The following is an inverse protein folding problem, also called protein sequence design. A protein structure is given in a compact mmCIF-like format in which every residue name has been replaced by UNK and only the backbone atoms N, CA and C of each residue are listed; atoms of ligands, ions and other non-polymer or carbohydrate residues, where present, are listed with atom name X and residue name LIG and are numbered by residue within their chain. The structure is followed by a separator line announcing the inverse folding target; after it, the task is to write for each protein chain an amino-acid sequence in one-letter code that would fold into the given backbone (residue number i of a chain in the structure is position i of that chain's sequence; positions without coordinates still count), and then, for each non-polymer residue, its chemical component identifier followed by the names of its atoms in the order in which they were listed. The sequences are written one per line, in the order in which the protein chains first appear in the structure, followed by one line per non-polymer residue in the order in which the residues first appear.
data_IF_158430056101
#
_entry.id   IF_158430056101
#
_cell.length_a   1.000
_cell.length_b   1.000
_cell.length_c   1.000
_cell.angle_alpha   90.00
_cell.angle_beta   90.00
_cell.angle_gamma   90.00
#
_symmetry.space_group_name_H-M   'P 1'
#
loop_
_entity.id
_entity.type
_entity.pdbx_description
1 polymer ?
#
# COMPACT_ATOMS: atom_id res chain seq x y z
N UNK A 1 -10.63 -15.42 -0.78
CA UNK A 1 -9.60 -14.99 0.12
C UNK A 1 -8.91 -13.51 0.08
N UNK A 2 -8.94 -12.99 1.21
CA UNK A 2 -8.59 -11.15 0.75
C UNK A 2 -6.44 -11.62 1.09
N UNK A 3 -5.82 -10.71 0.02
CA UNK A 3 -4.66 -10.32 -0.17
C UNK A 3 -4.24 -9.49 1.31
N UNK A 4 -3.40 -10.33 2.05
CA UNK A 4 -2.47 -10.26 3.05
C UNK A 4 -2.85 -9.42 4.45
N UNK A 5 -4.36 -8.96 3.92
CA UNK A 5 -4.75 -8.62 5.16
C UNK A 5 -6.70 -9.40 5.03
N UNK A 6 -7.31 -9.41 6.59
CA UNK A 6 -8.64 -9.60 6.70
C UNK A 6 -9.55 -9.58 7.70
N UNK A 7 -10.45 -9.89 7.90
CA UNK A 7 -10.99 -9.74 9.33
C UNK A 7 -10.70 -10.45 9.86
N UNK A 8 -10.11 -11.41 10.42
CA UNK A 8 -9.39 -12.34 10.92
C UNK A 8 -7.52 -11.63 11.08
N UNK A 9 -7.50 -10.42 10.50
CA UNK A 9 -6.10 -10.01 11.07
C UNK A 9 -5.90 -9.28 12.10
N UNK A 10 -5.10 -9.33 13.23
CA UNK A 10 -4.89 -8.84 14.44
C UNK A 10 -3.81 -7.66 14.33
N UNK A 11 -4.18 -6.03 14.41
CA UNK A 11 -3.69 -5.18 14.15
C UNK A 11 -3.20 -4.37 15.56
N UNK A 12 -1.70 -4.31 15.28
CA UNK A 12 -1.04 -3.15 16.79
C UNK A 12 -0.76 -1.95 15.52
N UNK A 13 -1.05 -0.87 16.68
CA UNK A 13 -0.40 0.81 16.04
C UNK A 13 1.06 0.75 16.55
N UNK A 14 2.09 0.85 16.16
CA UNK A 14 2.95 2.01 16.47
C UNK A 14 3.22 3.30 16.57
N UNK A 15 3.52 3.85 17.83
CA UNK A 15 3.00 5.14 17.88
C UNK A 15 1.74 5.85 18.25
N UNK A 16 1.11 4.62 18.66
CA UNK A 16 -0.35 4.65 19.50
C UNK A 16 -0.91 5.80 19.62
N UNK A 17 -0.10 6.40 21.12
CA UNK A 17 -0.57 7.56 21.65
C UNK A 17 -0.58 9.20 21.24
N UNK A 18 0.64 8.76 19.89
CA UNK A 18 0.67 9.97 19.30
C UNK A 18 -0.85 10.67 18.36
N UNK A 19 -1.01 11.63 18.02
CA UNK A 19 -2.06 12.37 17.12
C UNK A 19 -2.74 11.75 16.42
N UNK A 20 -1.94 11.23 15.34
CA UNK A 20 -1.93 10.80 13.72
C UNK A 20 -2.51 9.41 14.43
N UNK A 21 -1.30 8.39 15.31
CA UNK A 21 -1.69 7.25 15.61
C UNK A 21 -3.05 6.82 16.46
N UNK A 22 -3.48 8.19 16.83
CA UNK A 22 -4.68 7.87 17.84
C UNK A 22 -5.78 8.00 16.97
N UNK A 23 -5.72 8.95 16.04
CA UNK A 23 -6.76 9.45 15.33
C UNK A 23 -7.01 8.05 14.07
N UNK A 24 -6.12 7.99 13.41
CA UNK A 24 -5.97 6.59 12.40
C UNK A 24 -6.51 5.47 13.11
N UNK A 25 -6.11 4.89 14.17
CA UNK A 25 -6.45 3.67 14.98
C UNK A 25 -8.38 3.85 15.20
N UNK A 26 -8.30 4.97 15.54
CA UNK A 26 -9.97 5.28 15.39
C UNK A 26 -10.91 5.14 14.54
N UNK A 27 -10.28 5.74 13.38
CA UNK A 27 -10.91 5.52 12.06
C UNK A 27 -10.53 4.31 11.70
N UNK A 28 -9.57 3.04 12.19
CA UNK A 28 -9.63 1.46 11.81
C UNK A 28 -10.48 1.03 12.66
N UNK A 29 -10.49 1.45 14.00
CA UNK A 29 -12.20 0.27 14.86
C UNK A 29 -13.42 0.72 13.88
N UNK A 30 -13.36 2.04 13.95
CA UNK A 30 -14.78 2.06 13.12
C UNK A 30 -15.14 1.61 12.17
N UNK A 31 -14.04 1.44 11.14
CA UNK A 31 -14.18 0.17 9.98
C UNK A 31 -14.57 -0.90 10.43
N UNK A 32 -14.09 -1.41 11.56
CA UNK A 32 -14.44 -2.91 12.49
C UNK A 32 -12.98 -4.01 12.12
N UNK A 33 -12.16 -2.82 11.50
CA UNK A 33 -10.52 -4.13 11.79
C UNK A 33 -10.35 -4.22 13.22
N UNK A 34 -10.01 -5.80 13.18
CA UNK A 34 -9.64 -5.60 14.80
C UNK A 34 -8.57 -5.15 15.28
N UNK A 35 -8.76 -4.10 16.17
CA UNK A 35 -7.33 -3.69 16.50
C UNK A 35 -7.20 -3.95 18.22
N UNK A 36 -6.04 -4.73 18.46
CA UNK A 36 -5.90 -5.36 19.62
C UNK A 36 -4.96 -4.68 20.51
N UNK A 37 -4.37 -3.87 20.51
CA UNK A 37 -3.55 -2.67 21.16
C UNK A 37 -2.33 -1.92 20.18
N UNK A 38 -1.82 -1.22 21.06
CA UNK A 38 -0.65 -0.34 20.72
C UNK A 38 0.84 -0.65 21.25
N UNK A 39 1.67 0.33 20.32
CA UNK A 39 3.15 0.07 20.81
C UNK A 39 2.98 2.12 21.31
N UNK A 40 3.74 2.55 22.20
CA UNK A 40 4.57 3.26 22.78
C UNK A 40 5.50 3.41 23.98
N UNK A 41 6.52 3.40 23.28
CA UNK A 41 7.51 3.26 24.84
C UNK A 41 7.68 4.13 25.65
N UNK A 42 7.64 3.68 27.21
CA UNK A 42 7.61 4.33 28.06
C UNK A 42 6.12 4.75 28.67
N UNK A 43 4.77 4.06 27.79
CA UNK A 43 3.26 3.94 27.93
C UNK A 43 2.79 2.76 28.28
N UNK A 44 3.63 1.48 28.29
CA UNK A 44 3.00 0.43 28.43
C UNK A 44 2.28 0.05 29.85
N UNK A 45 1.46 -0.57 30.11
CA UNK A 45 0.25 -1.00 30.85
C UNK A 45 -1.07 0.15 31.25
N UNK A 46 -1.09 1.09 30.31
CA UNK A 46 -1.83 2.47 29.66
C UNK A 46 -2.87 1.62 29.06
N UNK A 47 -3.86 2.05 29.59
CA UNK A 47 -5.51 1.84 28.15
C UNK A 47 -5.17 2.89 27.22
N UNK A 48 -5.65 3.15 25.72
CA UNK A 48 -5.70 3.72 25.42
C UNK A 48 -6.67 3.39 23.73
N UNK A 49 -7.53 4.48 23.70
CA UNK A 49 -9.26 3.57 22.60
C UNK A 49 -9.46 2.63 23.24
N UNK A 50 -9.81 2.24 24.72
CA UNK A 50 -9.81 1.06 25.13
C UNK A 50 -8.94 -0.38 24.85
N UNK A 51 -7.85 0.03 24.16
CA UNK A 51 -6.92 -1.25 23.88
C UNK A 51 -5.55 -1.15 24.90
N UNK A 52 -5.32 -2.15 25.00
CA UNK A 52 -3.93 -1.95 25.82
C UNK A 52 -2.63 -1.33 25.10
N UNK A 53 -1.79 -0.38 26.20
CA UNK A 53 -0.68 -0.25 25.24
C UNK A 53 0.27 -0.58 26.04
N UNK A 54 1.68 -1.08 25.12
CA UNK A 54 2.87 -2.26 25.43
C UNK A 54 4.03 -1.00 24.82
N UNK A 55 5.69 -1.23 25.45
CA UNK A 55 6.29 -0.51 25.25
C UNK A 55 7.16 -1.39 24.06
N UNK A 56 7.38 -2.68 23.88
CA UNK A 56 7.51 -2.91 22.69
C UNK A 56 6.64 -3.99 21.32
N UNK A 57 7.08 -4.44 20.77
CA UNK A 57 6.12 -4.90 19.66
C UNK A 57 6.01 -6.50 20.16
N UNK A 58 7.39 -6.90 20.78
CA UNK A 58 7.39 -8.10 21.19
C UNK A 58 6.20 -8.39 22.33
N UNK A 59 6.44 -7.23 23.63
CA UNK A 59 5.08 -7.52 24.24
C UNK A 59 3.39 -7.40 23.81
N UNK A 60 3.63 -6.67 22.76
CA UNK A 60 2.04 -6.85 21.86
C UNK A 60 1.80 -8.21 21.62
N UNK A 61 2.87 -8.58 20.62
CA UNK A 61 2.36 -9.98 19.77
C UNK A 61 2.68 -10.86 21.07
N UNK A 62 3.15 -11.36 22.53
CA UNK A 62 3.22 -12.17 22.98
C UNK A 62 1.42 -12.28 23.95
N UNK A 63 0.85 -10.85 24.13
CA UNK A 63 -0.10 -10.94 24.65
C UNK A 63 -1.76 -10.62 24.17
N UNK A 64 -1.40 -10.51 22.59
CA UNK A 64 -2.69 -10.03 21.86
C UNK A 64 -2.45 -11.60 20.73
N UNK A 65 -1.61 -11.86 20.43
CA UNK A 65 -1.94 -12.42 19.21
C UNK A 65 -1.40 -11.78 17.99
N UNK A 66 -0.95 -10.72 17.56
CA UNK A 66 -0.97 -9.69 16.98
C UNK A 66 0.09 -10.15 15.77
N UNK A 67 -0.83 -9.80 14.70
CA UNK A 67 -0.07 -10.16 13.38
C UNK A 67 0.59 -9.33 11.97
N UNK A 68 -0.14 -8.05 12.07
CA UNK A 68 -0.31 -7.10 11.77
C UNK A 68 0.06 -5.90 12.51
N UNK A 69 1.14 -4.74 11.90
CA UNK A 69 2.10 -3.68 12.60
C UNK A 69 1.77 -2.50 11.67
N UNK A 70 0.94 -1.62 12.42
CA UNK A 70 0.83 0.16 11.27
C UNK A 70 1.61 0.82 12.16
N UNK A 71 2.61 1.37 11.37
CA UNK A 71 3.66 2.67 12.16
C UNK A 71 3.15 3.98 11.65
N UNK A 72 3.03 4.64 12.77
CA UNK A 72 2.85 6.10 12.76
C UNK A 72 3.83 7.03 13.49
N UNK A 73 5.07 6.28 13.57
CA UNK A 73 6.45 7.00 14.47
C UNK A 73 6.85 8.53 13.71
N UNK A 74 7.71 9.13 14.04
CA UNK A 74 8.63 10.06 13.22
C UNK A 74 9.59 9.08 12.56
N UNK A 75 9.51 10.32 11.06
CA UNK A 75 10.93 9.35 10.09
C UNK A 75 12.02 8.72 10.54
N UNK A 76 13.05 9.88 12.10
CA UNK A 76 14.00 9.12 12.71
C UNK A 76 13.77 8.01 12.90
N UNK A 77 12.72 7.05 13.64
CA UNK A 77 12.29 6.31 14.48
C UNK A 77 11.60 4.90 13.44
N UNK A 78 11.30 5.42 12.03
CA UNK A 78 10.48 4.53 11.26
C UNK A 78 11.61 3.37 11.05
N UNK A 79 12.45 3.44 10.64
CA UNK A 79 13.12 2.18 10.33
C UNK A 79 13.25 1.40 11.49
N UNK A 80 13.65 2.01 12.61
CA UNK A 80 13.70 0.73 14.07
C UNK A 80 12.21 0.06 14.36
N UNK A 81 11.18 0.97 14.19
CA UNK A 81 9.90 0.24 14.29
C UNK A 81 9.82 -0.74 13.09
N UNK A 82 10.07 -0.30 11.99
CA UNK A 82 9.66 -1.59 10.76
C UNK A 82 10.83 -2.85 11.42
N UNK A 83 11.75 -2.68 12.18
CA UNK A 83 12.71 -4.21 12.07
C UNK A 83 12.42 -4.59 13.32
N UNK A 84 12.27 -3.57 14.61
CA UNK A 84 11.24 -4.38 15.70
C UNK A 84 9.93 -4.96 15.49
N UNK A 85 9.27 -4.71 14.57
CA UNK A 85 8.12 -5.36 14.32
C UNK A 85 8.55 -6.74 13.75
N UNK A 86 9.09 -6.62 12.42
CA UNK A 86 9.96 -8.14 11.83
C UNK A 86 10.69 -8.80 12.75
N UNK A 87 11.29 -8.33 13.68
CA UNK A 87 11.61 -9.13 14.75
C UNK A 87 11.52 -10.12 15.96
N UNK A 88 9.62 -9.35 15.99
CA UNK A 88 8.54 -10.29 16.69
C UNK A 88 7.69 -10.88 16.04
N UNK A 89 8.39 -11.27 14.68
CA UNK A 89 7.52 -12.32 13.77
C UNK A 89 5.79 -11.51 13.04
N UNK A 90 5.90 -9.80 13.43
CA UNK A 90 4.92 -10.01 12.36
C UNK A 90 5.02 -9.80 11.44
N UNK A 91 3.87 -10.58 10.70
CA UNK A 91 3.81 -11.00 9.18
C UNK A 91 3.11 -9.60 8.25
N UNK A 92 3.01 -8.66 8.48
CA UNK A 92 2.66 -7.39 7.53
C UNK A 92 2.41 -6.42 8.15
N UNK A 93 3.57 -5.93 7.81
CA UNK A 93 4.05 -4.47 8.19
C UNK A 93 3.34 -3.42 7.63
N UNK A 94 3.09 -2.69 7.82
CA UNK A 94 2.47 -1.02 6.84
C UNK A 94 2.94 -0.08 7.55
N UNK A 95 4.06 0.92 6.88
CA UNK A 95 4.24 1.91 7.27
C UNK A 95 3.90 3.42 6.57
N UNK A 96 3.39 4.34 7.47
CA UNK A 96 2.67 5.49 6.62
C UNK A 96 3.81 6.12 7.04
N UNK A 97 4.53 6.51 7.41
CA UNK A 97 5.44 7.54 8.19
C UNK A 97 6.42 8.13 6.59
N UNK A 98 6.50 9.21 5.98
CA UNK A 98 7.15 9.77 4.99
C UNK A 98 8.44 10.40 5.39
N UNK A 99 9.29 10.88 4.66
CA UNK A 99 10.68 11.20 4.89
C UNK A 99 11.69 10.10 5.70
N UNK A 100 11.49 9.08 5.90
CA UNK A 100 12.46 8.61 6.15
C UNK A 100 14.06 8.58 5.55
N UNK A 101 14.87 8.27 5.64
CA UNK A 101 16.21 8.55 5.14
C UNK A 101 16.90 7.36 4.50
N UNK A 102 16.74 7.39 2.81
CA UNK A 102 16.80 6.46 2.61
C UNK A 102 17.89 5.20 3.00
N UNK A 103 19.40 5.78 3.63
CA UNK A 103 20.17 5.04 4.01
C UNK A 103 19.82 3.76 5.31
N UNK A 104 18.68 4.48 5.69
CA UNK A 104 17.91 3.30 6.80
C UNK A 104 16.90 2.52 6.11
N UNK A 105 16.33 3.37 4.95
CA UNK A 105 15.87 2.22 4.40
C UNK A 105 16.30 0.91 3.70
N UNK A 106 17.69 1.46 3.38
CA UNK A 106 18.44 0.26 2.82
C UNK A 106 19.18 -0.68 3.63
N UNK A 107 19.20 -0.41 4.90
CA UNK A 107 19.51 -1.05 6.08
C UNK A 107 17.77 -2.12 6.48
N UNK A 108 16.78 -1.36 6.84
CA UNK A 108 15.37 -2.22 6.30
C UNK A 108 15.18 -2.96 5.55
N UNK A 109 15.86 -2.71 4.14
CA UNK A 109 15.65 -4.04 2.98
C UNK A 109 16.60 -5.30 3.28
N UNK A 110 17.85 -4.79 3.72
CA UNK A 110 18.80 -5.93 4.17
C UNK A 110 18.26 -6.62 5.11
N UNK A 111 17.62 -6.33 6.38
CA UNK A 111 17.23 -6.37 7.16
C UNK A 111 16.20 -7.73 7.33
N UNK A 112 15.18 -7.16 6.73
CA UNK A 112 13.78 -8.23 5.94
C UNK A 112 14.08 -8.99 5.16
N UNK A 113 15.32 -9.25 4.30
CA UNK A 113 15.79 -10.11 3.17
C UNK A 113 15.26 -11.51 3.68
N UNK A 114 16.12 -12.24 5.10
CA UNK A 114 15.78 -13.13 5.89
C UNK A 114 14.41 -13.50 6.58
N UNK A 115 13.68 -12.87 6.40
CA UNK A 115 12.52 -12.33 7.20
C UNK A 115 11.23 -12.86 6.60
N UNK A 116 10.11 -13.31 7.08
CA UNK A 116 9.08 -13.37 6.43
C UNK A 116 8.00 -12.51 6.53
N UNK A 117 8.27 -11.16 7.06
CA UNK A 117 7.47 -9.64 7.36
C UNK A 117 7.44 -9.05 5.97
N UNK A 118 6.58 -8.81 5.47
CA UNK A 118 6.10 -8.29 4.02
C UNK A 118 6.01 -6.71 4.41
N UNK A 119 7.03 -5.92 4.25
CA UNK A 119 6.60 -4.38 4.11
C UNK A 119 5.54 -3.56 3.11
N UNK A 120 4.79 -3.29 3.69
CA UNK A 120 4.04 -1.79 2.15
C UNK A 120 4.30 -0.66 2.99
N UNK A 121 5.01 0.22 2.54
CA UNK A 121 5.45 1.30 2.12
C UNK A 121 7.23 1.07 2.24
N UNK A 122 8.03 2.56 2.76
CA UNK A 122 6.98 3.23 3.29
C UNK A 122 6.41 4.40 2.74
N UNK A 123 6.15 5.78 3.52
CA UNK A 123 5.41 7.02 2.60
C UNK A 123 4.08 6.32 2.05
N UNK A 124 3.29 5.87 2.01
CA UNK A 124 1.71 5.12 1.83
C UNK A 124 0.79 5.07 2.55
N UNK A 125 -0.58 4.86 1.82
CA UNK A 125 -1.78 4.99 2.51
C UNK A 125 -2.09 3.86 3.28
N UNK A 126 -1.37 2.69 2.96
CA UNK A 126 -0.87 1.17 3.73
C UNK A 126 -2.30 0.32 2.74
N UNK A 127 -3.11 -0.15 3.39
CA UNK A 127 -3.77 -1.52 2.82
C UNK A 127 -5.19 -1.46 3.08
N UNK A 128 -6.36 -1.85 2.47
CA UNK A 128 -7.95 -2.23 3.01
C UNK A 128 -8.01 -2.96 1.49
N UNK A 129 -8.78 -4.21 2.20
CA UNK A 129 -9.57 -5.80 2.12
C UNK A 129 -10.92 -5.02 2.07
N UNK A 130 -12.11 -4.82 1.06
CA UNK A 130 -13.34 -3.51 1.47
C UNK A 130 -14.01 -4.86 2.37
N UNK A 131 -14.80 -4.08 3.41
CA UNK A 131 -15.44 -4.52 4.21
C UNK A 131 -14.77 -5.82 5.29
N UNK A 132 -13.18 -5.56 5.25
CA UNK A 132 -13.03 -6.89 6.00
C UNK A 132 -12.30 -5.76 6.96
N UNK A 133 -11.25 -5.60 6.59
CA UNK A 133 -9.85 -4.60 7.34
C UNK A 133 -9.62 -3.46 6.78
N UNK A 134 -9.36 -2.41 7.22
CA UNK A 134 -8.63 -0.98 6.77
C UNK A 134 -7.29 -1.13 7.67
N UNK A 135 -6.34 -0.78 7.14
CA UNK A 135 -5.03 -0.87 7.95
C UNK A 135 -4.00 0.55 7.20
N UNK A 136 -4.46 1.33 7.51
CA UNK A 136 -3.80 2.99 6.92
C UNK A 136 -4.64 3.76 7.43
N UNK A 137 -4.50 5.16 6.07
CA UNK A 137 -5.44 6.07 6.16
C UNK A 137 -6.48 6.17 5.40
N UNK A 138 -6.70 5.50 4.33
CA UNK A 138 -7.77 5.39 3.53
C UNK A 138 -9.01 5.89 3.70
N UNK A 139 -9.81 6.11 2.97
CA UNK A 139 -11.39 6.53 3.39
C UNK A 139 -11.98 5.10 3.62
N UNK A 140 -12.55 4.60 4.44
CA UNK A 140 -12.91 3.30 4.30
C UNK A 140 -14.20 3.61 3.78
N UNK A 141 -15.17 4.66 3.65
CA UNK A 141 -16.47 5.17 3.60
C UNK A 141 -16.76 4.91 1.68
N UNK A 142 -15.40 5.19 0.76
CA UNK A 142 -15.50 4.71 -0.56
C UNK A 142 -15.32 3.74 -1.07
N UNK A 143 -14.89 2.85 -0.42
CA UNK A 143 -14.85 1.36 -0.05
C UNK A 143 -15.87 0.22 -0.34
N UNK A 144 -16.35 -0.15 -1.20
CA UNK A 144 -17.39 -1.29 -1.51
C UNK A 144 -16.69 -2.50 -2.02
N UNK A 145 -16.97 -4.04 -1.42
CA UNK A 145 -16.66 -4.77 -1.72
C UNK A 145 -17.18 -5.35 -3.51
N UNK A 146 -16.12 -6.15 -3.53
CA UNK A 146 -16.44 -6.42 -5.25
C UNK A 146 -14.89 -7.53 -5.62
N UNK A 147 -14.72 -6.63 -7.02
CA UNK A 147 -13.68 -7.96 -7.89
C UNK A 147 -12.97 -7.06 -8.58
N UNK A 148 -12.16 -5.67 -8.14
CA UNK A 148 -11.03 -5.14 -8.72
C UNK A 148 -10.36 -5.08 -8.04
N UNK A 149 -8.67 -5.54 -8.03
CA UNK A 149 -7.88 -5.04 -6.86
C UNK A 149 -7.30 -3.85 -7.63
N UNK A 150 -6.60 -3.37 -6.50
CA UNK A 150 -5.83 -1.84 -6.68
C UNK A 150 -4.62 -1.89 -6.45
N UNK A 151 -3.56 -1.47 -7.47
CA UNK A 151 -1.60 -1.23 -7.12
C UNK A 151 -1.55 0.31 -7.26
N UNK A 152 -1.21 1.03 -6.30
CA UNK A 152 -0.96 2.26 -6.39
C UNK A 152 0.37 2.89 -5.59
N UNK A 153 0.91 3.67 -6.49
CA UNK A 153 2.40 4.16 -5.66
C UNK A 153 1.72 5.99 -4.91
N UNK A 154 0.39 6.10 -5.26
CA UNK A 154 -0.28 7.71 -4.90
C UNK A 154 -1.70 7.31 -3.98
N UNK A 155 -1.67 7.86 -3.14
CA UNK A 155 -3.08 8.17 -2.04
C UNK A 155 -4.08 8.63 -2.97
N UNK A 156 -3.93 9.69 -3.05
CA UNK A 156 -4.82 10.51 -3.63
C UNK A 156 -5.36 9.73 -4.60
N UNK A 157 -4.68 9.04 -6.02
CA UNK A 157 -5.18 8.79 -7.11
C UNK A 157 -5.72 7.08 -6.70
N UNK A 158 -5.45 7.06 -5.75
CA UNK A 158 -6.38 5.31 -5.70
C UNK A 158 -7.32 5.95 -5.01
N UNK A 159 -7.72 6.63 -4.19
CA UNK A 159 -9.35 7.31 -3.64
C UNK A 159 -9.88 7.78 -5.03
N UNK A 160 -9.26 8.02 -5.88
CA UNK A 160 -10.19 8.76 -7.09
C UNK A 160 -10.52 7.15 -8.02
N UNK A 161 -9.58 6.36 -7.60
CA UNK A 161 -9.72 4.96 -9.29
C UNK A 161 -10.80 4.07 -8.51
N UNK A 162 -11.12 4.05 -6.80
CA UNK A 162 -11.31 3.42 -6.15
C UNK A 162 -13.27 4.19 -6.49
N UNK A 163 -12.99 5.24 -5.83
CA UNK A 163 -14.67 5.98 -6.16
C UNK A 163 -15.65 5.55 -7.39
N UNK A 164 -14.50 6.24 -8.44
CA UNK A 164 -14.94 5.78 -10.09
C UNK A 164 -15.57 4.21 -10.26
N UNK A 165 -14.47 3.54 -9.64
CA UNK A 165 -14.73 1.69 -9.75
C UNK A 165 -16.30 1.28 -9.36
N UNK A 166 -16.57 2.20 -8.37
CA UNK A 166 -17.69 1.97 -7.20
C UNK A 166 -18.78 2.44 -8.05
N UNK A 167 -18.52 3.53 -8.33
CA UNK A 167 -19.39 4.36 -9.28
C UNK A 167 -20.08 3.89 -10.78
N UNK A 168 -19.13 2.94 -10.92
CA UNK A 168 -19.19 1.97 -12.01
C UNK A 168 -19.95 0.73 -11.86
N UNK A 169 -20.10 0.70 -10.62
CA UNK A 169 -21.23 -0.47 -10.28
C UNK A 169 -20.08 -1.38 -10.17
N UNK A 170 -19.19 -1.59 -10.27
CA UNK A 170 -17.81 -2.40 -9.30
C UNK A 170 -17.49 -2.12 -7.79
N UNK A 171 -16.71 -3.15 -7.64
CA UNK A 171 -15.92 -3.09 -5.96
C UNK A 171 -14.68 -3.39 -6.13
N UNK A 172 -14.26 -3.59 -4.60
CA UNK A 172 -12.80 -3.75 -4.90
C UNK A 172 -13.00 -4.95 -3.97
N UNK A 173 -11.91 -5.72 -3.89
CA UNK A 173 -11.15 -6.80 -3.28
C UNK A 173 -10.33 -6.59 -2.44
N UNK A 174 -8.86 -5.90 -3.00
CA UNK A 174 -7.86 -5.30 -1.67
C UNK A 174 -7.31 -4.09 -2.72
N UNK A 175 -6.97 -3.03 -1.58
CA UNK A 175 -6.57 -1.90 -2.50
C UNK A 175 -5.22 -1.75 -1.51
N UNK A 176 -3.68 -1.72 -2.36
CA UNK A 176 -2.15 -1.79 -1.66
C UNK A 176 -1.61 -0.69 -2.56
N UNK A 177 -1.55 0.10 -1.34
CA UNK A 177 -1.00 1.55 -1.53
C UNK A 177 0.52 1.20 -1.43
N UNK A 178 1.55 1.52 -2.18
CA UNK A 178 2.92 0.80 -2.37
C UNK A 178 3.82 1.78 -1.76
N UNK A 179 3.80 2.91 -1.65
CA UNK A 179 4.31 4.16 -1.40
C UNK A 179 5.03 4.68 -2.52
N UNK A 180 5.58 5.99 -2.29
CA UNK A 180 6.27 6.98 -3.38
C UNK A 180 7.88 6.79 -3.30
N UNK A 181 8.22 6.48 -2.26
CA UNK A 181 9.72 6.63 -1.80
C UNK A 181 10.19 5.72 -3.10
N UNK A 182 11.84 6.17 -3.05
CA UNK A 182 12.79 5.52 -4.13
C UNK A 182 12.89 3.71 -3.61
N UNK A 183 12.89 3.82 -2.22
CA UNK A 183 13.08 2.17 -1.53
C UNK A 183 12.07 1.88 -0.62
N UNK A 184 10.99 1.04 -1.17
CA UNK A 184 9.53 0.32 -0.55
C UNK A 184 10.74 -1.01 -0.56
N UNK A 185 9.39 -1.27 0.56
CA UNK A 185 9.46 -2.75 0.84
C UNK A 185 8.34 -3.49 -0.18
N UNK A 186 7.44 -3.60 -0.92
CA UNK A 186 6.51 -4.47 -1.43
C UNK A 186 6.65 -3.56 -2.83
N UNK A 187 7.14 -4.23 -4.27
CA UNK A 187 6.90 -3.57 -5.05
C UNK A 187 5.92 -3.48 -5.89
N UNK A 188 5.79 -2.22 -6.81
CA UNK A 188 4.88 -2.80 -7.68
C UNK A 188 4.15 -3.98 -8.33
N UNK A 189 5.37 -4.97 -8.91
CA UNK A 189 5.21 -6.12 -9.46
C UNK A 189 5.06 -7.13 -8.35
N UNK A 190 5.45 -7.45 -7.02
CA UNK A 190 5.01 -8.12 -6.00
C UNK A 190 3.27 -7.98 -5.35
N UNK A 191 3.16 -6.48 -5.92
CA UNK A 191 1.51 -6.16 -5.46
C UNK A 191 0.80 -6.22 -6.53
N UNK A 192 1.29 -6.76 -7.39
CA UNK A 192 0.50 -6.69 -9.14
C UNK A 192 0.04 -8.06 -8.89
N UNK A 193 1.39 -9.31 -8.07
CA UNK A 193 1.41 -10.79 -8.78
C UNK A 193 0.60 -11.50 -7.14
N UNK A 194 -0.02 -10.77 -6.33
CA UNK A 194 -0.53 -10.70 -5.21
C UNK A 194 -2.10 -11.07 -5.40
N UNK A 195 -2.30 -9.89 -6.28
CA UNK A 195 -3.41 -9.57 -6.77
C UNK A 195 -4.22 -10.46 -7.95
N UNK A 196 -2.90 -10.76 -8.60
CA UNK A 196 -3.29 -11.68 -10.14
C UNK A 196 -3.30 -13.03 -9.39
N UNK A 197 -3.28 -13.56 -8.46
CA UNK A 197 -3.00 -14.97 -7.47
C UNK A 197 -4.43 -15.27 -6.93
N UNK A 198 -4.84 -14.05 -6.37
CA UNK A 198 -6.25 -13.84 -5.67
C UNK A 198 -7.66 -14.40 -6.28
N UNK A 199 -8.05 -14.95 -6.44
CA UNK A 199 -9.31 -15.92 -6.66
C UNK A 199 -10.50 -15.13 -7.01
N UNK A 200 -10.76 -14.19 -5.85
CA UNK A 200 -11.85 -12.96 -5.51
C UNK A 200 -11.59 -11.77 -6.64
N UNK A 201 -10.54 -11.81 -7.33
CA UNK A 201 -9.52 -10.30 -8.24
C UNK A 201 -9.75 -11.02 -9.37
N UNK A 202 -11.13 -9.90 -10.09
CA UNK A 202 -11.05 -10.28 -11.74
C UNK A 202 -10.46 -9.25 -12.79
N UNK A 203 -10.18 -8.04 -12.33
CA UNK A 203 -9.23 -7.40 -12.59
C UNK A 203 -8.67 -6.29 -11.72
N UNK A 204 -7.70 -5.80 -12.65
CA UNK A 204 -6.50 -4.99 -11.21
C UNK A 204 -6.46 -3.77 -12.16
N UNK A 205 -6.42 -2.41 -11.28
CA UNK A 205 -6.02 -1.05 -11.29
C UNK A 205 -4.59 -0.73 -11.29
N UNK A 206 -3.91 -0.51 -12.01
CA UNK A 206 -2.23 -0.04 -11.69
C UNK A 206 -1.48 1.03 -12.16
N UNK A 207 -1.74 2.16 -10.30
CA UNK A 207 -1.20 3.65 -10.62
C UNK A 207 0.38 3.98 -10.38
N UNK A 208 1.17 4.24 -11.53
CA UNK A 208 2.53 4.34 -10.77
C UNK A 208 2.48 5.80 -11.30
N UNK A 209 3.73 6.32 -11.30
CA UNK A 209 4.35 7.68 -11.90
C UNK A 209 5.47 8.07 -12.23
N UNK A 210 6.07 8.98 -12.90
CA UNK A 210 7.35 9.44 -13.27
C UNK A 210 8.47 8.43 -12.10
N UNK A 211 9.65 7.85 -13.29
CA UNK A 211 11.14 7.76 -12.15
C UNK A 211 11.05 6.74 -11.61
N UNK A 212 11.68 5.75 -11.46
CA UNK A 212 12.67 4.35 -11.50
C UNK A 212 11.61 3.56 -12.83
N UNK A 213 12.11 1.99 -12.61
CA UNK A 213 11.58 1.02 -13.44
C UNK A 213 10.34 0.35 -12.65
N UNK A 214 9.90 0.33 -11.88
CA UNK A 214 8.65 -0.90 -11.45
C UNK A 214 7.68 -0.82 -12.27
N UNK A 215 7.06 0.52 -12.79
CA UNK A 215 6.03 -0.39 -13.32
C UNK A 215 6.35 -1.09 -14.53
N UNK A 216 7.82 -0.34 -15.42
CA UNK A 216 7.57 -1.19 -16.42
C UNK A 216 8.31 -2.71 -16.04
N UNK A 217 8.77 -2.90 -14.92
CA UNK A 217 9.08 -4.75 -14.49
C UNK A 217 7.96 -5.11 -14.05
N UNK A 218 7.25 -4.95 -13.28
CA UNK A 218 5.70 -5.30 -13.11
C UNK A 218 4.50 -5.40 -14.84
N UNK A 219 4.58 -4.22 -15.48
CA UNK A 219 4.23 -4.83 -17.53
C UNK A 219 5.17 -6.15 -17.66
N UNK A 220 6.27 -6.04 -17.42
CA UNK A 220 6.76 -7.33 -18.17
C UNK A 220 6.44 -8.41 -17.75
N UNK A 221 6.14 -8.35 -16.19
CA UNK A 221 5.80 -10.04 -15.21
C UNK A 221 4.44 -10.10 -16.21
N UNK A 222 3.70 -9.19 -16.13
CA UNK A 222 2.05 -9.37 -16.53
C UNK A 222 1.94 -9.92 -18.33
N UNK A 223 2.81 -9.30 -19.07
CA UNK A 223 2.72 -9.65 -20.47
C UNK A 223 3.18 -11.35 -20.35
N UNK A 224 3.77 -12.01 -19.70
CA UNK A 224 4.42 -13.43 -19.44
C UNK A 224 3.40 -14.12 -18.61
N UNK A 225 2.86 -13.43 -17.06
CA UNK A 225 2.26 -14.12 -16.34
C UNK A 225 0.23 -13.86 -15.94
N UNK A 226 0.09 -12.54 -16.34
CA UNK A 226 -1.52 -12.12 -16.42
C UNK A 226 -2.38 -13.14 -17.14
N UNK A 227 -3.13 -13.48 -16.41
CA UNK A 227 -4.33 -13.93 -16.63
C UNK A 227 -5.61 -13.55 -16.79
N UNK A 228 -5.74 -11.65 -15.77
CA UNK A 228 -6.48 -10.86 -15.71
C UNK A 228 -6.56 -9.73 -16.48
N UNK A 229 -7.29 -8.96 -16.70
CA UNK A 229 -6.88 -7.46 -17.50
C UNK A 229 -6.68 -6.79 -16.25
N UNK A 230 -5.84 -5.75 -16.83
CA UNK A 230 -4.54 -4.67 -15.98
C UNK A 230 -5.31 -3.23 -16.79
N UNK A 231 -5.60 -2.38 -16.22
CA UNK A 231 -5.63 -0.57 -16.86
C UNK A 231 -4.89 -0.13 -15.83
N UNK A 232 -4.34 0.66 -16.47
CA UNK A 232 -2.88 1.44 -15.96
C UNK A 232 -2.58 3.16 -16.60
N UNK A 233 -2.37 3.61 -15.34
CA UNK A 233 -2.31 5.05 -15.23
C UNK A 233 -0.65 5.29 -14.61
N UNK A 234 -0.42 6.09 -15.25
CA UNK A 234 0.99 6.92 -14.92
C UNK A 234 0.70 8.11 -14.60
N UNK A 235 1.06 8.71 -13.60
CA UNK A 235 1.16 10.36 -12.94
C UNK A 235 2.14 11.10 -13.53
N UNK A 236 2.26 12.43 -14.05
CA UNK A 236 3.39 13.52 -14.33
C UNK A 236 4.02 12.90 -15.58
N UNK A 237 2.66 13.03 -16.32
CA UNK A 237 3.23 13.57 -17.90
C UNK A 237 3.67 14.95 -18.52
N UNK A 238 3.28 16.01 -17.89
CA UNK A 238 3.56 17.02 -17.77
C UNK A 238 4.93 17.35 -17.03
N UNK A 239 5.34 16.57 -16.15
CA UNK A 239 6.79 16.92 -15.28
C UNK A 239 8.16 17.49 -16.07
N UNK A 240 8.39 18.14 -16.05
CA UNK A 240 9.73 18.93 -16.59
C UNK A 240 11.25 17.83 -16.08
N UNK A 241 12.08 17.09 -16.70
CA UNK A 241 13.14 16.44 -16.55
C UNK A 241 14.50 16.98 -15.44
N UNK A 242 14.55 16.04 -14.58
CA UNK A 242 15.40 16.38 -12.99
C UNK A 242 14.55 17.16 -12.57
N UNK A 243 13.48 17.18 -12.09
CA UNK A 243 12.84 17.88 -10.77
C UNK A 243 11.74 16.92 -10.48
N UNK A 244 12.07 16.82 -8.96
CA UNK A 244 11.09 16.02 -7.83
C UNK A 244 9.94 16.55 -8.00
N UNK A 245 8.18 15.89 -8.62
CA UNK A 245 7.40 15.55 -7.94
C UNK A 245 6.59 15.71 -7.02
N UNK A 246 6.57 16.18 -6.45
CA UNK A 246 6.41 15.58 -5.08
C UNK A 246 6.78 14.39 -3.98
N UNK A 247 6.40 13.37 -4.59
CA UNK A 247 7.35 11.88 -3.93
C UNK A 247 8.52 11.99 -4.06
N UNK A 248 9.54 11.61 -3.23
CA UNK A 248 11.02 11.36 -3.43
C UNK A 248 11.40 10.35 -4.61
N UNK A 249 10.76 9.66 -4.63
CA UNK A 249 10.73 8.63 -5.90
C UNK A 249 10.64 9.32 -7.50
N UNK A 250 9.67 10.30 -7.78
CA UNK A 250 9.01 10.71 -8.71
C UNK A 250 10.17 12.06 -9.21
N UNK A 251 10.84 11.34 -9.65
CA UNK A 251 12.20 12.18 -10.82
C UNK A 251 12.56 11.72 -11.68
N UNK A 252 12.18 12.45 -13.05
CA UNK A 252 12.81 11.72 -14.15
C UNK A 252 14.42 11.79 -14.27
N UNK A 253 15.12 10.53 -14.11
CA UNK A 253 16.51 10.26 -14.14
C UNK A 253 16.96 10.29 -15.84
N UNK A 254 15.73 9.49 -16.69
CA UNK A 254 16.38 9.24 -17.86
C UNK A 254 15.06 9.06 -18.65
N UNK A 255 15.36 8.29 -20.12
CA UNK A 255 14.59 8.33 -21.19
C UNK A 255 13.45 7.02 -20.73
N UNK A 256 14.11 6.57 -20.30
CA UNK A 256 12.64 5.13 -19.81
C UNK A 256 12.21 5.13 -18.30
N UNK A 257 12.79 6.56 -17.60
CA UNK A 257 11.13 6.94 -16.66
C UNK A 257 10.38 7.65 -16.66
N UNK A 258 10.18 8.38 -17.93
CA UNK A 258 9.37 9.32 -18.36
C UNK A 258 7.71 8.61 -18.34
N UNK A 259 6.57 9.38 -18.28
CA UNK A 259 5.20 8.52 -18.55
C UNK A 259 5.10 8.23 -19.50
N UNK A 260 5.69 8.65 -20.67
CA UNK A 260 5.43 8.31 -21.96
C UNK A 260 6.01 7.14 -22.30
N UNK A 261 7.43 6.83 -21.69
CA UNK A 261 7.76 5.83 -21.81
C UNK A 261 7.61 4.46 -21.33
N UNK A 262 6.89 4.43 -19.66
CA UNK A 262 6.37 3.55 -19.03
C UNK A 262 5.03 3.71 -19.37
N UNK A 263 4.17 4.11 -19.94
CA UNK A 263 2.63 4.16 -20.79
C UNK A 263 2.85 3.38 -21.64
N UNK A 264 4.25 3.85 -22.86
CA UNK A 264 4.61 3.14 -24.18
C UNK A 264 4.74 1.46 -23.50
N UNK A 265 5.22 1.17 -22.88
CA UNK A 265 5.72 -0.16 -22.24
C UNK A 265 4.23 -1.35 -22.08
N UNK A 266 3.56 -0.41 -20.93
CA UNK A 266 2.24 -0.77 -20.48
C UNK A 266 1.87 -1.19 -21.72
N UNK A 267 1.13 -0.44 -22.96
CA UNK A 267 0.64 -0.78 -23.91
C UNK A 267 1.24 -1.88 -24.37
N UNK A 268 2.46 -2.16 -24.76
CA UNK A 268 3.05 -3.11 -25.50
C UNK A 268 2.65 -4.28 -24.70
N UNK A 269 2.70 -4.45 -23.42
CA UNK A 269 2.85 -5.80 -22.12
C UNK A 269 1.10 -5.66 -22.31
N UNK A 270 -0.17 -5.25 -22.75
CA UNK A 270 -1.22 -5.95 -23.03
C UNK A 270 -2.38 -4.68 -22.07
N UNK A 271 -1.77 -3.93 -21.27
CA UNK A 271 -2.08 -3.24 -20.22
C UNK A 271 -3.13 -2.17 -21.36
N UNK A 272 -4.36 -1.95 -20.77
CA UNK A 272 -5.00 -1.11 -21.07
C UNK A 272 -4.26 0.44 -20.35
N UNK A 273 -3.90 0.97 -21.17
CA UNK A 273 -3.23 2.51 -20.63
C UNK A 273 -4.16 3.84 -20.93
N UNK A 274 -4.46 4.34 -19.49
CA UNK A 274 -5.59 5.74 -19.49
C UNK A 274 -4.53 6.72 -19.51
N UNK A 275 -5.00 7.66 -20.44
CA UNK A 275 -4.40 8.80 -20.02
C UNK A 275 -4.97 10.18 -19.38
N UNK A 276 -6.00 10.21 -19.13
CA UNK A 276 -6.78 10.61 -17.95
C UNK A 276 -7.30 10.06 -16.63
N UNK A 277 -6.68 10.44 -15.35
CA UNK A 277 -7.04 9.59 -14.40
C UNK A 277 -8.52 9.44 -14.17
N UNK A 278 -9.30 10.16 -14.94
CA UNK A 278 -10.68 10.53 -14.30
C UNK A 278 -11.20 9.11 -15.04
N UNK A 279 -10.73 8.64 -15.99
CA UNK A 279 -11.04 7.52 -17.49
C UNK A 279 -10.48 5.99 -16.57
N UNK A 280 -10.26 5.76 -15.64
CA UNK A 280 -9.72 4.48 -15.04
C UNK A 280 -11.08 3.72 -14.58
N UNK A 281 -11.46 3.82 -14.04
CA UNK A 281 -13.13 2.90 -14.01
C UNK A 281 -14.01 2.88 -14.51
N UNK A 282 -14.20 3.59 -15.23
CA UNK A 282 -14.66 2.96 -17.12
C UNK A 282 -13.94 1.95 -17.78
N UNK A 283 -12.86 2.37 -17.89
CA UNK A 283 -11.92 1.37 -18.58
C UNK A 283 -11.78 -0.12 -17.91
N UNK A 284 -11.50 0.30 -16.97
CA UNK A 284 -11.83 -1.59 -15.84
C UNK A 284 -12.81 -2.31 -16.07
N UNK A 285 -14.34 -1.02 -15.84
CA UNK A 285 -15.75 -1.70 -15.94
C UNK A 285 -15.24 -1.97 -17.29
N UNK A 286 -15.31 -1.71 -18.48
CA UNK A 286 -15.16 -1.79 -20.00
C UNK A 286 -14.41 -3.02 -20.13
N UNK A 287 -12.67 -3.53 -19.67
CA UNK A 287 -12.76 -4.53 -19.23
C UNK A 287 -13.24 -5.50 -19.29
N UNK A 288 -13.40 -5.87 -17.78
CA UNK A 288 -14.14 -6.72 -17.36
C UNK A 288 -15.59 -6.98 -17.51
N UNK A 289 -16.36 -6.30 -18.63
CA UNK A 289 -17.22 -6.47 -19.59
C UNK A 289 -17.00 -7.38 -20.57
N UNK A 290 -16.02 -7.70 -21.43
CA UNK A 290 -15.51 -8.23 -22.39
C UNK A 290 -15.70 -9.70 -21.97
#
# INVERSE_FOLDING_TARGET
MSVLVNKDSKVIVQGFTGNEGTYHASQMIEYGTQLVGGVTPGKGGQSHLDRPVFNTVQDAVDKTGANVSIIFVPPAFAADAIMEAAAAGIEVIVCITEGIPTKDMIQVKSYLSDKKSRLIGPNCPGIITAEEAKIGIMPGFIFKKGNVGVVSKSGTLTYEAVDQTVKAGLGITTAIGIGGDPIIGTTTKEAVELLMNDPETHGIIMIGEIGGGMEAEAALWIKEHGTKPVVGFIAGQTAPPGRRMGHAGAIVGGADDTAAAKMKIMAECGIRVVESPAEIGKAIAEELAK
#
